data_IF_286015516549
#
_entry.id   IF_286015516549
#
_cell.length_a   1.000
_cell.length_b   1.000
_cell.length_c   1.000
_cell.angle_alpha   90.00
_cell.angle_beta   90.00
_cell.angle_gamma   90.00
#
_symmetry.space_group_name_H-M   'P 1'
#
loop_
_entity.id
_entity.type
_entity.pdbx_description
1 polymer ?
#
# COMPACT_ATOMS: atom_id res chain seq x y z
N UNK A 1 8.31 30.18 4.76
CA UNK A 1 8.69 28.89 5.86
C UNK A 1 9.43 28.37 4.93
N UNK A 2 10.53 27.60 5.32
CA UNK A 2 11.40 26.52 4.43
C UNK A 2 10.78 25.17 5.12
N UNK A 3 10.24 24.30 3.95
CA UNK A 3 9.50 23.54 3.81
C UNK A 3 10.14 22.48 2.87
N UNK A 4 9.65 20.98 2.85
CA UNK A 4 9.62 20.31 2.15
C UNK A 4 8.25 19.67 1.57
N UNK A 5 8.61 18.61 -0.01
CA UNK A 5 6.86 18.07 -0.62
C UNK A 5 7.37 16.43 -0.11
N UNK A 6 6.60 15.73 0.78
CA UNK A 6 6.48 14.77 0.89
C UNK A 6 5.52 14.01 0.24
N UNK A 7 5.40 13.15 -1.06
CA UNK A 7 4.73 12.76 -1.83
C UNK A 7 4.76 11.26 -2.52
N UNK A 8 3.59 10.55 -2.22
CA UNK A 8 2.80 9.07 -2.58
C UNK A 8 3.32 9.07 -4.02
N UNK A 9 4.72 8.62 -4.44
CA UNK A 9 4.74 7.91 -5.53
C UNK A 9 3.68 6.81 -6.74
N UNK A 10 2.81 6.40 -5.90
CA UNK A 10 2.35 5.76 -6.05
C UNK A 10 2.83 3.81 -6.03
N UNK A 11 2.32 3.20 -6.57
CA UNK A 11 2.41 1.38 -6.39
C UNK A 11 3.52 1.15 -7.59
N UNK A 12 4.09 1.64 -8.88
CA UNK A 12 4.95 1.50 -9.56
C UNK A 12 4.44 1.87 -11.06
N UNK A 13 3.56 2.27 -11.77
CA UNK A 13 2.92 2.66 -12.65
C UNK A 13 2.96 4.67 -12.76
N UNK A 14 3.98 5.15 -13.21
CA UNK A 14 3.78 6.76 -13.12
C UNK A 14 2.79 7.14 -13.31
N UNK A 15 2.06 6.72 -13.69
CA UNK A 15 0.46 7.58 -14.67
C UNK A 15 -0.06 7.20 -13.18
N UNK A 16 -0.26 7.08 -11.91
CA UNK A 16 -0.49 6.58 -10.88
C UNK A 16 -0.25 7.46 -9.65
N UNK A 17 0.69 8.32 -10.23
CA UNK A 17 0.88 9.69 -8.99
C UNK A 17 -0.46 10.71 -9.17
N UNK A 18 -0.38 11.34 -7.81
CA UNK A 18 -1.81 12.35 -7.84
C UNK A 18 -1.34 13.18 -8.84
N UNK A 19 -2.27 14.44 -9.88
CA UNK A 19 -1.44 15.30 -10.45
C UNK A 19 -1.19 16.40 -9.38
N UNK A 20 -1.59 16.84 -8.07
CA UNK A 20 -1.01 17.68 -7.17
C UNK A 20 0.45 17.08 -7.13
N UNK A 21 0.89 16.28 -6.96
CA UNK A 21 2.19 15.05 -6.75
C UNK A 21 2.61 15.20 -8.16
N UNK A 22 2.64 15.03 -8.95
CA UNK A 22 3.25 15.03 -10.38
C UNK A 22 3.54 16.42 -10.58
N UNK A 23 2.66 17.71 -10.58
CA UNK A 23 3.01 19.13 -10.63
C UNK A 23 3.68 19.47 -9.39
N UNK A 24 3.81 19.09 -8.26
CA UNK A 24 5.24 19.56 -7.52
C UNK A 24 6.63 18.80 -7.88
N UNK A 25 6.69 17.38 -8.33
CA UNK A 25 7.46 17.09 -8.89
C UNK A 25 7.99 17.61 -9.71
N UNK A 26 7.66 17.95 -11.10
CA UNK A 26 8.11 18.42 -12.17
C UNK A 26 8.71 20.19 -11.94
N UNK A 27 8.32 20.53 -10.81
CA UNK A 27 8.85 22.22 -10.20
C UNK A 27 9.74 22.06 -9.08
N UNK A 28 10.10 20.94 -8.95
CA UNK A 28 11.18 20.38 -7.81
C UNK A 28 12.65 20.89 -8.21
N UNK A 29 13.82 21.42 -7.27
CA UNK A 29 14.99 21.39 -7.69
C UNK A 29 15.86 20.40 -7.46
N UNK A 30 14.95 19.82 -6.26
CA UNK A 30 15.62 18.41 -5.68
C UNK A 30 14.79 17.04 -5.67
N UNK A 31 14.93 15.82 -5.77
CA UNK A 31 14.18 14.91 -6.03
C UNK A 31 15.13 13.86 -5.41
N UNK A 32 14.32 13.33 -4.06
CA UNK A 32 15.15 12.52 -3.13
C UNK A 32 13.92 11.39 -3.56
N UNK A 33 14.41 9.99 -3.63
CA UNK A 33 13.82 8.97 -3.92
C UNK A 33 14.52 7.50 -3.54
N UNK A 34 13.60 6.46 -2.87
CA UNK A 34 14.16 5.18 -2.81
C UNK A 34 14.34 4.65 -3.80
N UNK A 35 15.63 3.92 -4.24
CA UNK A 35 15.40 3.56 -6.19
C UNK A 35 15.21 1.89 -6.30
N UNK A 36 14.95 1.30 -4.78
CA UNK A 36 14.55 0.14 -4.69
C UNK A 36 13.08 0.06 -5.26
N UNK A 37 12.31 1.13 -4.62
CA UNK A 37 10.71 1.06 -4.67
C UNK A 37 10.12 1.72 -5.51
N UNK A 38 10.51 2.96 -6.12
CA UNK A 38 9.91 3.90 -7.04
C UNK A 38 10.31 3.76 -8.43
N UNK A 39 9.86 4.01 -9.17
CA UNK A 39 10.11 4.02 -10.60
C UNK A 39 11.13 4.99 -11.03
N UNK A 40 11.95 4.67 -11.82
CA UNK A 40 12.93 6.19 -12.40
C UNK A 40 12.05 6.60 -13.34
N UNK A 41 11.25 5.84 -14.12
CA UNK A 41 10.23 6.53 -15.18
C UNK A 41 9.43 7.23 -14.50
N UNK A 42 8.92 7.50 -13.31
CA UNK A 42 8.51 8.72 -12.81
C UNK A 42 9.50 9.57 -12.27
N UNK A 43 10.86 9.35 -12.22
CA UNK A 43 11.77 10.49 -11.49
C UNK A 43 12.09 11.17 -12.48
N UNK A 44 12.14 10.50 -13.69
CA UNK A 44 11.97 11.80 -14.94
C UNK A 44 11.50 12.36 -15.78
N UNK A 45 10.08 12.29 -14.84
CA UNK A 45 9.57 13.53 -14.91
C UNK A 45 9.32 14.62 -14.22
N UNK A 46 10.59 14.72 -13.62
CA UNK A 46 11.27 15.99 -12.71
C UNK A 46 11.95 16.83 -14.31
N UNK A 47 11.85 17.96 -13.41
CA UNK A 47 12.25 18.84 -14.79
C UNK A 47 13.93 18.50 -15.04
N UNK A 48 14.53 18.57 -16.20
CA UNK A 48 16.38 18.23 -16.35
C UNK A 48 16.70 19.19 -15.30
N UNK A 49 16.35 19.72 -14.85
CA UNK A 49 17.79 20.73 -14.24
C UNK A 49 17.46 20.13 -12.44
N UNK A 50 16.79 18.91 -12.28
CA UNK A 50 16.98 18.95 -10.99
C UNK A 50 17.61 17.98 -10.36
N UNK A 51 18.37 18.55 -9.72
CA UNK A 51 19.10 17.50 -8.57
C UNK A 51 18.29 16.31 -8.20
N UNK A 52 18.64 14.42 -8.32
CA UNK A 52 18.14 13.68 -8.30
C UNK A 52 18.89 12.57 -7.59
N UNK A 53 18.24 12.42 -6.33
CA UNK A 53 19.06 12.14 -4.94
C UNK A 53 18.54 10.42 -4.26
N UNK A 54 19.18 9.22 -5.01
CA UNK A 54 18.90 8.27 -4.52
C UNK A 54 19.29 7.76 -3.15
N UNK A 55 18.23 7.51 -2.32
CA UNK A 55 18.49 7.11 -0.99
C UNK A 55 18.36 5.93 -0.37
N UNK A 56 18.34 4.71 -1.09
CA UNK A 56 18.13 3.72 -0.58
C UNK A 56 19.63 2.76 0.15
N UNK A 57 20.54 3.59 -0.30
CA UNK A 57 22.16 3.42 0.68
C UNK A 57 22.01 4.40 1.75
N UNK A 58 21.45 5.40 2.10
CA UNK A 58 21.47 6.02 3.13
C UNK A 58 20.79 6.12 4.35
N UNK A 59 21.63 6.26 5.34
CA UNK A 59 20.74 6.41 6.60
C UNK A 59 20.07 7.42 7.45
N UNK A 60 18.65 7.29 8.43
CA UNK A 60 17.86 8.15 8.68
C UNK A 60 18.81 10.14 8.61
N UNK A 61 19.43 10.42 9.13
CA UNK A 61 20.65 11.16 9.62
C UNK A 61 21.11 12.15 7.95
N UNK A 62 21.65 11.23 7.41
CA UNK A 62 22.50 11.90 5.97
C UNK A 62 21.28 12.00 4.70
N UNK A 63 19.64 11.47 4.99
CA UNK A 63 18.93 11.75 4.21
C UNK A 63 18.26 13.46 4.72
N UNK A 64 18.27 13.09 6.21
CA UNK A 64 17.55 14.87 7.00
C UNK A 64 19.18 15.78 6.44
N UNK A 65 20.24 15.75 6.73
CA UNK A 65 21.03 16.31 6.40
C UNK A 65 21.31 16.83 5.08
N UNK A 66 20.93 16.08 4.54
CA UNK A 66 21.18 16.30 2.91
C UNK A 66 19.54 17.19 2.18
N UNK A 67 18.58 17.02 2.74
CA UNK A 67 17.13 17.76 2.86
C UNK A 67 17.41 19.52 3.92
N UNK A 68 18.05 19.16 4.86
CA UNK A 68 18.82 20.84 5.06
C UNK A 68 19.50 21.55 4.68
N UNK A 69 20.74 20.76 3.86
CA UNK A 69 21.50 21.75 3.09
C UNK A 69 20.94 22.47 2.25
N UNK A 70 19.84 21.51 1.02
CA UNK A 70 19.33 22.07 -0.38
C UNK A 70 18.26 23.33 0.44
N UNK A 71 17.39 22.77 1.27
CA UNK A 71 16.25 23.62 1.65
C UNK A 71 16.92 25.07 2.37
N UNK A 72 18.08 24.71 2.88
CA UNK A 72 18.36 26.30 3.48
C UNK A 72 19.60 26.92 1.92
N UNK A 73 19.83 26.42 1.09
CA UNK A 73 20.25 26.76 -0.46
C UNK A 73 18.99 27.36 -0.60
N UNK A 74 18.14 27.17 -0.90
CA UNK A 74 16.78 27.75 -0.94
C UNK A 74 15.71 27.14 -2.32
N UNK A 75 16.61 25.62 -2.24
CA UNK A 75 15.87 24.72 -3.25
C UNK A 75 14.62 24.40 -2.42
N UNK A 76 13.96 24.04 -3.89
CA UNK A 76 12.51 23.20 -3.27
C UNK A 76 12.74 22.01 -3.24
N UNK A 77 12.07 21.35 -2.34
CA UNK A 77 13.36 19.78 -2.32
C UNK A 77 11.70 18.99 -2.41
N UNK A 78 11.42 17.68 -3.07
CA UNK A 78 10.50 16.60 -3.01
C UNK A 78 11.49 15.49 -2.40
N UNK A 79 10.83 14.63 -1.64
CA UNK A 79 10.66 12.94 -1.17
C UNK A 79 9.28 12.60 -1.59
N UNK A 80 9.34 11.34 -2.79
CA UNK A 80 8.92 10.57 -2.94
C UNK A 80 9.16 9.21 -2.56
N UNK A 81 8.37 8.80 -1.50
CA UNK A 81 7.77 8.09 -1.18
C UNK A 81 6.99 6.93 -1.88
N UNK A 82 7.53 5.57 -2.05
CA UNK A 82 6.43 4.38 -2.76
C UNK A 82 5.13 4.35 -1.63
N UNK A 83 4.07 4.02 -2.77
CA UNK A 83 2.79 3.66 -2.26
C UNK A 83 2.12 5.07 -2.24
N UNK A 84 1.83 5.22 -0.73
CA UNK A 84 1.37 6.21 0.06
C UNK A 84 1.95 6.40 1.73
N UNK A 85 2.83 7.66 1.82
CA UNK A 85 3.61 8.22 2.74
C UNK A 85 2.99 7.51 4.40
N UNK A 86 1.65 7.37 4.23
CA UNK A 86 1.07 6.96 5.82
C UNK A 86 1.60 5.66 5.89
N UNK A 87 1.60 4.75 5.23
CA UNK A 87 2.01 3.12 5.50
C UNK A 87 3.14 2.80 5.43
N UNK A 88 3.71 2.38 6.52
CA UNK A 88 5.59 2.48 6.49
C UNK A 88 6.58 2.49 5.97
N UNK A 89 6.62 4.46 6.13
CA UNK A 89 7.23 4.78 5.24
C UNK A 89 8.10 6.21 5.88
N UNK A 90 8.50 5.58 7.48
CA UNK A 90 9.40 5.96 8.32
C UNK A 90 9.16 7.58 8.32
N UNK A 91 7.78 8.22 7.69
CA UNK A 91 7.48 9.05 7.49
C UNK A 91 8.31 10.57 9.13
N UNK A 92 7.52 9.98 9.66
CA UNK A 92 7.37 10.83 11.35
C UNK A 92 8.99 10.73 11.81
N UNK A 93 9.27 9.94 11.88
CA UNK A 93 11.07 10.10 12.15
C UNK A 93 11.94 10.62 11.45
N UNK A 94 11.55 11.25 10.11
CA UNK A 94 12.43 12.10 9.00
C UNK A 94 11.69 13.58 9.48
N UNK A 95 10.37 13.68 9.88
CA UNK A 95 9.99 14.69 10.53
C UNK A 95 10.31 15.39 11.38
N UNK A 96 10.49 14.89 12.68
CA UNK A 96 10.70 14.55 13.80
C UNK A 96 12.08 15.62 13.85
N UNK A 97 12.94 15.16 13.24
CA UNK A 97 14.56 15.38 12.75
C UNK A 97 14.70 16.87 11.81
N UNK A 98 13.56 16.78 10.80
CA UNK A 98 13.86 18.55 9.87
C UNK A 98 13.02 19.64 11.11
N UNK A 99 12.11 19.55 12.00
CA UNK A 99 11.48 20.07 13.02
C UNK A 99 12.54 20.34 13.72
N UNK A 100 13.60 20.02 14.15
CA UNK A 100 14.98 20.63 14.66
C UNK A 100 15.66 21.52 13.82
N UNK A 101 15.16 21.34 12.52
CA UNK A 101 16.50 22.29 11.56
C UNK A 101 15.21 23.45 11.14
N UNK A 102 14.13 23.61 11.79
CA UNK A 102 12.93 24.87 11.63
C UNK A 102 12.34 24.96 10.57
N UNK A 103 11.75 23.48 9.37
CA UNK A 103 11.70 23.04 7.88
C UNK A 103 10.63 22.21 8.52
N UNK A 104 9.59 23.31 7.93
CA UNK A 104 8.09 22.67 7.91
C UNK A 104 8.27 21.62 6.53
N UNK A 105 6.55 20.90 6.10
CA UNK A 105 6.26 19.72 5.17
C UNK A 105 5.03 19.55 5.54
N UNK A 106 4.68 19.16 4.17
CA UNK A 106 3.61 18.97 3.36
C UNK A 106 3.49 17.81 2.88
N UNK A 107 2.06 16.46 3.35
CA UNK A 107 2.11 15.32 2.81
C UNK A 107 1.70 15.23 1.39
N UNK A 108 1.69 14.90 0.41
CA UNK A 108 0.61 14.58 -0.72
C UNK A 108 0.23 13.30 -1.00
N UNK A 109 -0.91 12.35 -0.46
CA UNK A 109 -0.99 11.10 -0.92
C UNK A 109 -1.08 10.33 -2.18
N UNK A 110 -0.44 9.43 -1.69
CA UNK A 110 -0.63 8.28 -2.84
C UNK A 110 -1.57 7.28 -3.32
N UNK A 111 -1.21 6.57 -4.12
CA UNK A 111 -2.28 5.06 -4.07
C UNK A 111 -0.47 4.60 -3.53
N UNK A 112 -1.72 3.31 -2.74
CA UNK A 112 -1.32 2.46 -1.81
C UNK A 112 -1.01 0.97 -2.51
N UNK A 113 -0.28 0.17 -2.42
CA UNK A 113 -0.05 -1.13 -3.47
C UNK A 113 -0.67 -2.06 -2.70
N UNK A 114 -1.79 -2.04 -1.58
CA UNK A 114 -2.97 -2.60 -1.08
C UNK A 114 -3.96 -2.49 -2.33
N UNK A 115 -4.30 -1.03 -2.70
CA UNK A 115 -5.32 -1.14 -3.87
C UNK A 115 -5.30 -1.26 -5.37
N UNK A 116 -3.48 -1.19 -5.37
CA UNK A 116 -2.84 -1.41 -6.80
C UNK A 116 -3.16 -3.41 -6.93
N UNK A 117 -2.88 -3.92 -5.38
CA UNK A 117 -3.06 -5.23 -5.79
C UNK A 117 -4.66 -5.49 -5.87
N UNK A 118 -5.57 -4.90 -5.01
CA UNK A 118 -6.60 -5.32 -5.43
C UNK A 118 -7.09 -5.50 -6.91
N UNK A 119 -6.83 -3.92 -7.37
CA UNK A 119 -7.28 -3.91 -8.87
C UNK A 119 -6.99 -4.51 -9.96
N UNK A 120 -5.11 -5.16 -9.45
CA UNK A 120 -4.71 -6.37 -10.49
C UNK A 120 -5.33 -7.74 -10.28
N UNK A 121 -6.04 -8.28 -9.28
CA UNK A 121 -7.08 -9.34 -9.13
C UNK A 121 -8.26 -8.84 -9.25
N UNK A 122 -9.03 -7.53 -9.86
CA UNK A 122 -10.17 -7.06 -10.03
C UNK A 122 -11.27 -7.84 -8.83
N UNK A 123 -10.36 -7.28 -7.49
CA UNK A 123 -11.41 -7.57 -6.27
C UNK A 123 -11.72 -5.92 -5.13
N UNK A 124 -12.97 -6.68 -4.92
CA UNK A 124 -13.32 -5.85 -3.91
C UNK A 124 -12.93 -5.69 -2.52
N UNK A 125 -12.56 -5.24 -2.11
CA UNK A 125 -12.20 -5.96 -0.44
C UNK A 125 -12.78 -5.88 0.47
N UNK A 126 -14.29 -5.06 0.19
CA UNK A 126 -14.70 -5.17 1.50
C UNK A 126 -16.12 -5.54 0.37
N UNK A 127 -17.14 -6.48 0.82
CA UNK A 127 -18.49 -7.15 0.33
C UNK A 127 -19.20 -6.85 1.24
N UNK A 128 -20.40 -6.65 0.90
CA UNK A 128 -21.86 -6.78 1.50
C UNK A 128 -22.36 -8.17 2.24
N UNK A 129 -22.48 -8.21 3.47
CA UNK A 129 -22.94 -9.64 4.40
C UNK A 129 -22.00 -10.72 4.37
N UNK A 130 -20.53 -10.24 3.34
CA UNK A 130 -19.88 -11.39 3.65
C UNK A 130 -18.56 -10.27 4.52
N UNK A 131 -17.98 -9.02 4.59
CA UNK A 131 -16.76 -8.55 4.86
C UNK A 131 -17.08 -7.09 4.90
N UNK A 132 -17.23 -6.67 5.73
CA UNK A 132 -17.03 -4.71 5.62
C UNK A 132 -15.31 -4.44 6.19
N UNK A 133 -14.56 -5.01 6.62
CA UNK A 133 -13.34 -4.92 7.22
C UNK A 133 -12.52 -5.37 6.66
N UNK A 134 -11.28 -4.04 6.09
CA UNK A 134 -10.23 -4.06 5.28
C UNK A 134 -8.92 -4.01 6.67
N UNK A 135 -7.86 -5.07 6.85
CA UNK A 135 -7.29 -4.97 8.32
C UNK A 135 -5.32 -4.58 7.29
N UNK A 136 -4.82 -3.60 7.71
CA UNK A 136 -3.96 -3.07 6.82
C UNK A 136 -2.87 -3.27 7.64
N UNK A 137 -2.02 -4.40 8.04
CA UNK A 137 -0.54 -5.06 8.81
C UNK A 137 0.47 -5.50 8.11
N UNK A 138 1.01 -6.12 8.63
CA UNK A 138 2.20 -7.05 8.63
C UNK A 138 3.11 -8.27 9.32
N UNK A 139 2.62 -8.90 9.05
CA UNK A 139 3.41 -10.56 9.74
C UNK A 139 4.62 -9.60 10.26
N UNK A 140 4.78 -9.92 11.71
CA UNK A 140 5.89 -10.14 12.72
C UNK A 140 6.93 -10.72 11.81
N UNK A 141 8.30 -10.11 11.68
CA UNK A 141 9.72 -10.42 11.18
C UNK A 141 10.67 -10.32 11.79
N UNK A 142 11.56 -9.44 11.74
CA UNK A 142 13.37 -8.91 12.61
C UNK A 142 12.80 -7.91 13.33
N UNK A 143 11.28 -7.64 13.09
CA UNK A 143 11.13 -6.33 14.21
C UNK A 143 10.04 -6.47 14.35
N UNK A 144 9.76 -6.12 15.87
CA UNK A 144 8.28 -7.02 16.88
C UNK A 144 6.95 -5.91 16.24
N UNK A 145 6.04 -6.41 16.23
CA UNK A 145 4.53 -5.81 16.41
C UNK A 145 4.31 -5.59 17.67
N UNK A 146 3.13 -4.82 18.39
CA UNK A 146 2.87 -4.86 19.47
C UNK A 146 1.84 -6.37 19.76
N UNK A 147 1.87 -6.57 20.84
CA UNK A 147 0.97 -7.66 21.37
C UNK A 147 -0.40 -8.10 20.24
N UNK A 148 -1.08 -7.09 21.39
CA UNK A 148 -2.27 -7.01 20.46
C UNK A 148 -2.39 -6.73 18.63
N UNK A 149 -1.15 -6.60 17.95
CA UNK A 149 -1.45 -6.66 16.72
C UNK A 149 -0.77 -7.46 15.76
N UNK A 150 -0.43 -8.88 16.64
CA UNK A 150 -0.51 -9.97 16.05
C UNK A 150 -0.73 -10.63 15.28
N UNK A 151 -0.89 -10.99 13.85
CA UNK A 151 -1.33 -11.68 13.20
C UNK A 151 -2.62 -12.50 13.72
N UNK A 152 -2.22 -13.44 13.97
CA UNK A 152 -2.94 -14.13 14.75
C UNK A 152 -4.45 -13.95 15.46
N UNK A 153 -4.06 -12.76 16.67
CA UNK A 153 -5.08 -11.85 17.08
C UNK A 153 -5.53 -11.29 16.31
N UNK A 154 -5.11 -10.55 14.97
CA UNK A 154 -5.96 -9.46 14.31
C UNK A 154 -6.65 -10.69 13.20
N UNK A 155 -6.27 -11.72 12.79
CA UNK A 155 -7.35 -12.41 12.06
C UNK A 155 -8.25 -13.15 12.86
N UNK A 156 -8.15 -13.31 14.11
CA UNK A 156 -9.55 -13.26 14.76
C UNK A 156 -10.79 -13.24 14.53
N UNK A 157 -10.77 -11.64 13.98
CA UNK A 157 -11.95 -11.04 13.35
C UNK A 157 -12.44 -11.44 11.61
N UNK A 158 -11.63 -12.69 10.98
CA UNK A 158 -11.96 -13.35 9.76
C UNK A 158 -12.66 -12.47 8.77
N UNK A 159 -11.71 -10.77 8.64
CA UNK A 159 -12.03 -10.00 7.89
C UNK A 159 -11.10 -10.02 6.57
N UNK A 160 -11.01 -9.53 5.57
CA UNK A 160 -10.13 -9.02 4.60
C UNK A 160 -8.69 -8.60 5.60
N UNK A 161 -7.56 -9.57 4.88
CA UNK A 161 -6.15 -8.84 5.29
C UNK A 161 -5.17 -8.49 4.74
N UNK A 162 -4.66 -7.35 4.26
CA UNK A 162 -3.94 -7.31 3.36
C UNK A 162 -2.00 -6.81 4.10
N UNK A 163 -1.18 -7.71 4.19
CA UNK A 163 -0.13 -8.03 4.53
C UNK A 163 0.90 -7.23 4.04
N UNK A 164 1.80 -6.28 4.52
CA UNK A 164 3.18 -5.64 3.42
C UNK A 164 4.14 -6.20 4.21
N UNK A 165 5.03 -6.75 3.56
CA UNK A 165 6.39 -6.57 4.17
C UNK A 165 6.60 -8.06 4.60
N UNK A 166 5.49 -8.87 4.35
CA UNK A 166 5.92 -10.10 4.74
C UNK A 166 6.06 -11.41 3.90
N UNK A 167 6.49 -10.86 2.33
CA UNK A 167 6.77 -11.77 1.16
C UNK A 167 7.64 -13.64 1.83
N UNK A 168 8.63 -13.00 2.80
CA UNK A 168 9.34 -14.18 3.72
C UNK A 168 8.85 -14.68 4.68
N UNK A 169 7.81 -14.41 4.87
CA UNK A 169 7.04 -15.14 6.21
C UNK A 169 5.76 -15.89 5.89
N UNK A 170 5.82 -16.25 4.66
CA UNK A 170 4.75 -17.30 4.60
C UNK A 170 4.51 -18.32 5.20
N UNK A 171 5.36 -19.35 5.71
CA UNK A 171 5.61 -20.09 6.71
C UNK A 171 4.59 -20.07 7.52
N UNK A 172 5.03 -18.48 8.43
CA UNK A 172 4.30 -18.68 9.64
C UNK A 172 2.91 -17.64 9.17
N UNK A 173 2.90 -17.03 8.30
CA UNK A 173 1.42 -16.20 7.59
C UNK A 173 0.28 -17.39 7.67
N UNK A 174 0.73 -18.64 7.18
CA UNK A 174 0.01 -19.47 7.43
C UNK A 174 -0.54 -20.18 8.34
N UNK A 175 0.54 -20.50 9.11
CA UNK A 175 0.50 -20.64 10.72
C UNK A 175 -0.37 -20.21 11.68
N UNK A 176 -0.36 -18.72 11.52
CA UNK A 176 -0.95 -17.60 12.21
C UNK A 176 -2.52 -17.58 11.95
N UNK A 177 -2.93 -17.70 10.98
CA UNK A 177 -4.30 -17.59 10.39
C UNK A 177 -4.99 -18.74 10.46
N UNK A 178 -4.41 -20.16 10.62
CA UNK A 178 -4.92 -21.02 10.85
C UNK A 178 -5.19 -21.10 12.22
N UNK A 179 -4.47 -20.89 13.13
CA UNK A 179 -4.15 -21.04 14.65
C UNK A 179 -5.30 -19.85 15.32
N UNK A 180 -5.51 -18.75 14.38
CA UNK A 180 -6.98 -18.16 14.45
C UNK A 180 -8.64 -18.75 13.50
N UNK A 181 -8.74 -19.75 12.94
CA UNK A 181 -9.30 -20.89 12.84
C UNK A 181 -9.84 -20.32 11.50
N UNK A 182 -8.88 -19.88 10.43
CA UNK A 182 -8.84 -19.48 9.21
C UNK A 182 -8.81 -21.17 8.26
N UNK A 183 -10.19 -21.51 7.27
CA UNK A 183 -9.81 -22.45 6.41
C UNK A 183 -8.65 -22.47 5.43
N UNK A 184 -7.98 -24.29 5.07
CA UNK A 184 -6.94 -24.17 4.57
C UNK A 184 -7.10 -23.58 2.93
N UNK A 185 -8.55 -23.81 2.38
CA UNK A 185 -9.22 -22.82 1.29
C UNK A 185 -9.48 -21.74 1.21
N UNK A 186 -9.14 -20.82 2.43
CA UNK A 186 -9.12 -19.47 2.12
C UNK A 186 -8.67 -18.92 1.35
N UNK A 187 -9.41 -18.15 0.37
CA UNK A 187 -8.57 -17.25 -0.73
C UNK A 187 -7.36 -16.54 -0.68
N UNK A 188 -6.20 -16.68 -1.19
CA UNK A 188 -5.42 -15.52 -1.01
C UNK A 188 -4.79 -15.42 -2.68
N UNK A 189 -4.26 -14.13 -2.77
CA UNK A 189 -3.69 -13.18 -3.61
C UNK A 189 -2.66 -12.60 -3.19
N UNK A 190 -1.46 -12.84 -3.94
CA UNK A 190 -0.35 -12.54 -4.29
C UNK A 190 0.71 -11.50 -5.61
N UNK A 191 0.20 -10.20 -5.10
CA UNK A 191 0.80 -9.64 -6.32
C UNK A 191 2.00 -8.84 -5.88
N UNK A 192 2.86 -9.31 -6.69
CA UNK A 192 4.21 -8.85 -6.18
C UNK A 192 4.79 -7.64 -7.57
N UNK A 193 5.08 -6.67 -7.22
CA UNK A 193 5.41 -5.24 -7.76
C UNK A 193 4.21 -5.19 -8.74
N UNK A 194 3.12 -4.84 -8.35
CA UNK A 194 1.69 -4.48 -8.42
C UNK A 194 2.37 -3.04 -10.00
N UNK A 195 1.40 -2.77 -10.63
CA UNK A 195 1.58 -2.04 -12.15
C UNK A 195 3.02 -1.79 -12.59
N UNK A 196 4.33 -2.59 -11.84
CA UNK A 196 5.22 -2.73 -12.61
C UNK A 196 5.07 -3.21 -14.19
N UNK A 197 5.89 -3.34 -15.00
CA UNK A 197 6.45 -4.10 -16.31
C UNK A 197 6.25 -5.20 -16.08
N UNK A 198 6.98 -5.93 -14.81
CA UNK A 198 7.48 -7.30 -14.57
C UNK A 198 6.43 -7.57 -12.97
N UNK A 199 4.96 -6.84 -13.25
CA UNK A 199 4.27 -7.42 -12.39
C UNK A 199 3.98 -8.94 -12.10
N UNK A 200 3.60 -9.56 -10.91
CA UNK A 200 3.00 -11.13 -11.12
C UNK A 200 2.07 -11.32 -10.03
N UNK A 201 0.87 -11.67 -10.53
CA UNK A 201 0.00 -12.08 -10.01
C UNK A 201 -0.09 -13.92 -9.85
N UNK A 202 -0.30 -13.70 -7.73
CA UNK A 202 -0.68 -15.36 -8.21
C UNK A 202 -2.52 -15.63 -7.47
N UNK A 203 -3.11 -15.99 -7.59
CA UNK A 203 -3.85 -16.63 -7.02
C UNK A 203 -3.92 -18.11 -6.42
N UNK A 204 -3.75 -18.43 -4.67
CA UNK A 204 -3.96 -19.60 -4.42
C UNK A 204 -4.86 -19.66 -3.00
N UNK A 205 -4.38 -20.27 -2.77
CA UNK A 205 -5.14 -20.83 -1.03
C UNK A 205 -4.38 -20.59 0.00
N UNK A 206 -5.03 -20.83 0.83
CA UNK A 206 -3.97 -20.51 2.85
C UNK A 206 -3.00 -21.31 2.46
N UNK A 207 -3.37 -22.67 2.24
CA UNK A 207 -2.64 -23.96 2.31
C UNK A 207 -1.05 -23.85 1.50
N UNK A 208 -1.49 -23.49 0.25
CA UNK A 208 -0.78 -23.65 -0.73
C UNK A 208 -0.12 -22.01 -0.74
N UNK A 209 -0.18 -21.57 -0.01
CA UNK A 209 0.54 -20.03 0.04
C UNK A 209 2.29 -19.96 0.01
N UNK A 210 2.97 -20.61 1.05
CA UNK A 210 4.22 -20.71 0.95
C UNK A 210 4.70 -21.37 -0.47
N UNK A 211 4.35 -22.03 -0.79
CA UNK A 211 4.37 -23.42 -2.53
C UNK A 211 4.77 -22.21 -3.31
N UNK A 212 3.09 -22.00 -3.24
CA UNK A 212 2.54 -20.70 -4.22
C UNK A 212 4.17 -19.63 -5.18
N UNK A 213 4.39 -19.07 -3.56
CA UNK A 213 5.27 -18.27 -3.54
C UNK A 213 6.78 -18.50 -4.35
N UNK A 214 6.81 -19.57 -3.46
CA UNK A 214 8.18 -20.93 -3.74
C UNK A 214 8.67 -20.62 -5.22
N UNK A 215 7.30 -21.23 -5.69
CA UNK A 215 7.34 -21.88 -7.25
C UNK A 215 7.24 -20.53 -8.26
N UNK A 216 6.56 -19.38 -7.98
CA UNK A 216 6.81 -18.49 -8.44
C UNK A 216 8.09 -17.26 -8.51
N UNK A 217 9.06 -17.90 -7.55
CA UNK A 217 10.04 -17.00 -7.19
C UNK A 217 10.32 -15.81 -6.45
N UNK A 218 8.71 -15.58 -5.46
CA UNK A 218 8.71 -14.01 -5.22
C UNK A 218 9.03 -13.78 -3.79
N UNK A 219 9.85 -13.01 -3.44
CA UNK A 219 10.37 -13.51 -1.94
C UNK A 219 10.28 -11.70 -1.72
N UNK A 220 10.23 -10.74 -2.20
CA UNK A 220 10.42 -8.98 -2.02
C UNK A 220 8.94 -8.69 -2.77
N UNK A 221 8.76 -7.29 -2.07
CA UNK A 221 7.48 -6.35 -3.29
C UNK A 221 6.26 -7.01 -3.37
N UNK A 222 6.15 -7.52 -2.49
CA UNK A 222 4.73 -8.33 -2.85
C UNK A 222 3.83 -7.85 -1.95
N UNK A 223 2.53 -7.67 -1.95
CA UNK A 223 1.47 -7.35 -1.32
C UNK A 223 0.59 -8.82 -1.70
N UNK A 224 0.44 -9.34 -0.04
CA UNK A 224 -0.24 -10.65 0.30
C UNK A 224 -1.80 -10.44 0.67
N UNK A 225 -2.37 -10.77 0.40
CA UNK A 225 -3.99 -10.43 0.23
C UNK A 225 -4.63 -11.97 0.98
N UNK A 226 -5.84 -11.37 1.66
CA UNK A 226 -6.30 -12.74 2.55
C UNK A 226 -7.48 -12.84 2.58
N UNK A 227 -8.40 -13.70 2.58
CA UNK A 227 -9.91 -14.11 2.64
C UNK A 227 -10.89 -13.90 1.94
N UNK A 228 -11.81 -14.16 2.29
CA UNK A 228 -13.37 -14.80 1.38
C UNK A 228 -13.85 -13.43 0.30
N UNK A 229 -13.16 -12.24 0.29
CA UNK A 229 -13.50 -11.13 -0.95
C UNK A 229 -12.91 -11.54 -1.83
N UNK A 230 -11.43 -12.53 -1.97
CA UNK A 230 -10.75 -12.74 -3.04
C UNK A 230 -11.25 -14.22 -3.92
N UNK A 231 -12.21 -14.44 -3.20
CA UNK A 231 -12.95 -15.82 -3.88
C UNK A 231 -13.12 -15.32 -5.22
N UNK A 232 -12.72 -15.70 -6.42
CA UNK A 232 -12.48 -15.92 -8.06
C UNK A 232 -14.36 -15.88 -8.60
N UNK A 233 -15.35 -16.76 -7.85
CA UNK A 233 -16.68 -17.25 -8.03
C UNK A 233 -17.47 -15.96 -7.28
N UNK A 234 -16.83 -15.21 -6.23
CA UNK A 234 -17.84 -13.99 -5.23
C UNK A 234 -18.87 -13.74 -6.29
N UNK A 235 -18.51 -13.10 -7.56
CA UNK A 235 -19.71 -12.51 -8.37
C UNK A 235 -20.92 -13.64 -8.91
N UNK A 236 -20.48 -14.67 -8.61
CA UNK A 236 -21.66 -15.84 -9.09
C UNK A 236 -22.68 -16.03 -7.34
N UNK A 237 -22.02 -15.05 -6.37
CA UNK A 237 -23.00 -15.55 -5.07
C UNK A 237 -23.70 -14.27 -4.96
N UNK A 238 -25.07 -14.15 -4.33
CA UNK A 238 -25.99 -13.12 -3.73
C UNK A 238 -25.50 -12.02 -2.60
N UNK A 239 -24.87 -11.50 -2.97
CA UNK A 239 -23.92 -10.87 -2.30
C UNK A 239 -24.35 -9.36 -2.70
N UNK A 240 -25.01 -8.37 -2.32
CA UNK A 240 -25.65 -7.11 -3.04
C UNK A 240 -25.82 -6.53 -1.91
N UNK A 241 -25.15 -5.15 -2.08
CA UNK A 241 -25.49 -3.81 -1.35
C UNK A 241 -27.07 -3.66 -1.68
N UNK A 242 -27.38 -3.50 -0.32
CA UNK A 242 -28.71 -2.68 0.03
C UNK A 242 -28.74 -1.01 -1.03
N UNK A 243 -27.80 -0.31 -0.94
CA UNK A 243 -27.82 0.87 -1.18
C UNK A 243 -28.48 0.89 -2.89
N UNK A 244 -28.30 -0.11 -3.60
CA UNK A 244 -28.36 -0.36 -5.47
C UNK A 244 -30.15 -1.01 -4.99
N UNK A 245 -30.82 -1.49 -4.15
CA UNK A 245 -31.93 -2.49 -3.87
C UNK A 245 -33.29 -1.27 -4.32
N UNK A 246 -33.76 -1.50 -4.98
CA UNK A 246 -35.21 -0.81 -5.49
C UNK A 246 -36.08 -0.69 -4.37
N UNK A 247 -36.06 -1.24 -3.69
CA UNK A 247 -36.79 -0.86 -2.37
C UNK A 247 -36.04 -0.53 -1.17
N UNK A 248 -35.21 0.24 -1.34
CA UNK A 248 -34.00 0.83 -0.20
C UNK A 248 -34.38 1.95 -0.73
N UNK A 249 -34.77 2.93 0.63
CA UNK A 249 -34.92 4.46 0.49
C UNK A 249 -33.44 5.14 1.24
N UNK A 250 -33.08 6.16 0.51
CA UNK A 250 -31.77 7.22 1.10
C UNK A 250 -31.87 8.09 0.09
N UNK A 251 -31.33 9.00 0.85
CA UNK A 251 -30.93 10.34 0.94
C UNK A 251 -31.33 11.06 -0.94
N UNK A 252 -30.75 10.46 -1.67
CA UNK A 252 -31.48 10.63 -2.77
C UNK A 252 -32.41 9.69 -3.76
N UNK A 253 -32.53 8.94 -3.38
CA UNK A 253 -33.86 7.81 -3.73
C UNK A 253 -34.57 7.08 -3.11
N UNK A 254 -36.16 7.83 -3.37
CA UNK A 254 -37.34 6.85 -2.26
C UNK A 254 -37.47 5.57 -3.07
N UNK A 255 -37.21 4.08 -2.41
CA UNK A 255 -37.11 3.22 -2.47
C UNK A 255 -39.10 2.70 -3.08
N UNK A 256 -39.28 1.49 -3.95
CA UNK A 256 -40.45 1.22 -4.30
C UNK A 256 -41.19 0.12 -3.25
N UNK A 257 -42.00 0.15 -3.61
CA UNK A 257 -43.40 -0.95 -2.64
C UNK A 257 -42.88 -2.31 -3.34
N UNK A 258 -42.43 -3.33 -2.47
CA UNK A 258 -42.34 -4.33 -3.35
C UNK A 258 -43.11 -5.49 -4.09
N UNK A 259 -44.64 -4.83 -3.94
CA UNK A 259 -45.52 -4.98 -4.93
C UNK A 259 -46.15 -4.16 -5.89
N UNK A 260 -44.87 -3.36 -6.20
CA UNK A 260 -45.15 -2.32 -7.56
C UNK A 260 -44.55 -2.92 -9.03
#
# INVERSE_FOLDING_TARGET
>A
MKKIWIIGAGPGDPDLITVKGLKLLQQADVVMYTDSLVSETLVEEAKESAEVIRTAGMHLQEMVDCIVERVNAGKTVVRLHTGDPAMYGATMEQVALLKQHDIGYEVVPGVSSVFAAAAAVGAELTVPDLTQTLILTRAEGRTPVPEREKLQALASHHCTIAMFLSATLTKKIVKELQAAGWADDTPVAVVQRATWPDEKIVQTTLIELDEAMRVNGIRKHAMILAGWALDPTIHEKEYRSKLYDKTFTHGFRKGVKADD
#
